data_IF_315884546557
#
_entry.id   IF_315884546557
#
_cell.length_a   1.000
_cell.length_b   1.000
_cell.length_c   1.000
_cell.angle_alpha   90.00
_cell.angle_beta   90.00
_cell.angle_gamma   90.00
#
_symmetry.space_group_name_H-M   'P 1'
#
loop_
_entity.id
_entity.type
_entity.pdbx_description
1 polymer ?
#
# COMPACT_ATOMS: atom_id res chain seq x y z
N UNK A 1 53.54 40.73 -38.10
CA UNK A 1 52.56 39.39 -37.86
C UNK A 1 52.89 38.87 -36.27
N UNK A 2 54.54 38.71 -35.96
CA UNK A 2 54.52 38.01 -34.33
C UNK A 2 54.29 38.70 -33.17
N UNK A 3 54.96 40.30 -33.58
CA UNK A 3 54.76 41.27 -32.09
C UNK A 3 53.03 41.90 -32.30
N UNK A 4 52.40 41.26 -33.14
CA UNK A 4 50.97 41.55 -32.84
C UNK A 4 50.16 40.64 -32.23
N UNK A 5 50.81 39.44 -31.81
CA UNK A 5 50.30 38.29 -31.52
C UNK A 5 50.90 37.78 -29.75
N UNK A 6 52.09 38.96 -29.58
CA UNK A 6 52.48 39.31 -28.18
C UNK A 6 51.92 39.68 -27.56
N UNK A 7 51.35 40.89 -28.06
CA UNK A 7 50.74 42.12 -27.24
C UNK A 7 49.09 41.54 -27.37
N UNK A 8 48.67 40.77 -28.29
CA UNK A 8 47.16 40.41 -27.89
C UNK A 8 47.19 39.57 -26.93
N UNK A 9 48.27 38.19 -26.91
CA UNK A 9 48.48 37.21 -25.85
C UNK A 9 48.70 37.84 -24.08
N UNK A 10 49.22 38.92 -24.10
CA UNK A 10 49.58 39.79 -22.84
C UNK A 10 48.18 40.67 -22.27
N UNK A 11 47.37 40.80 -23.27
CA UNK A 11 46.01 41.52 -23.28
C UNK A 11 45.07 39.88 -22.94
N UNK A 12 45.06 38.86 -22.95
CA UNK A 12 44.14 37.86 -22.75
C UNK A 12 44.91 37.76 -21.36
N UNK A 13 46.20 37.77 -20.91
CA UNK A 13 46.31 37.08 -19.17
C UNK A 13 46.04 38.31 -18.38
N UNK A 14 46.69 39.31 -19.29
CA UNK A 14 45.99 40.29 -17.90
C UNK A 14 44.39 40.76 -17.70
N UNK A 15 43.56 40.30 -18.28
CA UNK A 15 42.13 39.96 -17.80
C UNK A 15 41.95 38.83 -17.05
N UNK A 16 42.80 37.93 -16.78
CA UNK A 16 42.74 36.72 -16.00
C UNK A 16 43.61 36.74 -14.65
N UNK A 17 43.89 38.20 -14.24
CA UNK A 17 44.39 38.64 -12.75
C UNK A 17 44.59 39.79 -12.21
N UNK A 18 43.20 40.44 -13.27
CA UNK A 18 42.86 41.48 -12.22
C UNK A 18 41.46 40.79 -11.52
N UNK A 19 41.90 40.66 -9.70
CA UNK A 19 41.32 41.14 -8.95
C UNK A 19 40.02 41.35 -8.38
N UNK A 20 39.04 40.18 -9.30
CA UNK A 20 37.94 40.03 -8.81
C UNK A 20 37.81 38.39 -8.02
N UNK A 21 37.71 37.78 -6.86
CA UNK A 21 37.25 36.51 -6.00
C UNK A 21 36.73 36.12 -7.03
N UNK A 22 36.85 35.39 -8.16
CA UNK A 22 35.75 34.37 -8.38
C UNK A 22 35.74 33.40 -7.27
N UNK A 23 34.78 34.04 -6.04
CA UNK A 23 33.62 33.52 -5.73
C UNK A 23 33.51 32.53 -6.84
N UNK A 24 34.24 30.70 -7.06
CA UNK A 24 33.35 30.13 -7.50
C UNK A 24 31.80 29.88 -6.32
N UNK A 25 31.04 30.20 -6.52
CA UNK A 25 29.85 30.33 -6.11
C UNK A 25 29.23 29.19 -6.90
N UNK A 26 29.25 28.32 -5.85
CA UNK A 26 28.34 27.10 -6.42
C UNK A 26 27.15 27.14 -6.74
N UNK A 27 27.17 27.51 -7.67
CA UNK A 27 25.45 27.52 -8.24
C UNK A 27 24.98 26.37 -8.14
N UNK A 28 24.32 26.27 -6.37
CA UNK A 28 23.68 25.61 -5.84
C UNK A 28 22.19 25.28 -6.97
N UNK A 29 22.19 24.79 -8.07
CA UNK A 29 21.09 24.47 -8.95
C UNK A 29 19.86 24.11 -7.91
N UNK A 30 19.05 24.67 -7.17
CA UNK A 30 18.26 24.32 -6.37
C UNK A 30 17.05 23.30 -6.94
N UNK A 31 17.14 22.54 -6.67
CA UNK A 31 16.35 21.37 -7.12
C UNK A 31 14.56 22.44 -6.85
N UNK A 32 14.23 21.58 -8.08
CA UNK A 32 12.73 21.82 -7.90
C UNK A 32 11.33 21.44 -6.93
N UNK A 33 11.18 22.06 -6.23
CA UNK A 33 10.39 21.63 -4.73
C UNK A 33 8.72 21.58 -4.34
N UNK A 34 8.28 20.61 -4.86
CA UNK A 34 6.93 21.30 -4.31
C UNK A 34 6.25 20.99 -3.30
N UNK A 35 6.06 22.58 -2.96
CA UNK A 35 5.36 23.08 -1.87
C UNK A 35 4.45 22.87 -0.92
N UNK A 36 3.32 22.49 -1.73
CA UNK A 36 2.03 22.83 -1.74
C UNK A 36 1.83 24.63 -1.14
N UNK A 37 2.40 25.59 -1.28
CA UNK A 37 2.26 26.86 -0.86
C UNK A 37 0.92 27.73 -1.81
N UNK A 38 0.83 26.69 -3.14
CA UNK A 38 -0.59 28.26 -4.05
C UNK A 38 -1.49 28.00 -3.46
N UNK A 39 -2.15 27.33 -2.34
CA UNK A 39 -3.14 27.51 -1.77
C UNK A 39 -4.16 26.18 -2.44
N UNK A 40 -3.72 25.33 -3.24
CA UNK A 40 -4.53 24.15 -3.44
C UNK A 40 -3.12 22.86 -3.26
N UNK A 41 -3.81 21.59 -4.08
CA UNK A 41 -3.30 20.21 -4.03
C UNK A 41 -2.51 20.24 -5.55
N UNK A 42 -2.69 20.98 -6.54
CA UNK A 42 -2.56 20.86 -7.66
C UNK A 42 -1.17 20.90 -8.35
N UNK A 43 -0.89 19.27 -8.89
CA UNK A 43 0.88 19.52 -9.46
C UNK A 43 1.12 20.74 -10.46
N UNK A 44 0.12 20.96 -11.38
CA UNK A 44 0.36 21.16 -12.45
C UNK A 44 0.37 23.34 -12.06
N UNK A 45 -0.07 23.49 -11.26
CA UNK A 45 -0.06 24.83 -10.55
C UNK A 45 1.56 25.68 -10.28
N UNK A 46 2.11 26.62 -11.07
CA UNK A 46 3.04 26.74 -10.50
C UNK A 46 3.31 27.65 -9.32
N UNK A 47 2.02 28.18 -8.81
CA UNK A 47 2.50 28.53 -7.48
C UNK A 47 2.60 27.25 -5.92
N UNK A 48 2.91 26.32 -6.48
CA UNK A 48 2.43 25.18 -5.64
C UNK A 48 4.28 24.52 -5.87
N UNK A 49 5.16 25.18 -6.91
CA UNK A 49 6.54 25.24 -7.12
C UNK A 49 7.56 26.13 -6.76
N UNK A 50 8.05 26.15 -5.51
CA UNK A 50 9.55 26.45 -4.91
C UNK A 50 9.97 27.88 -6.11
N UNK A 51 10.24 27.17 -7.51
CA UNK A 51 10.67 27.84 -8.29
C UNK A 51 9.57 28.96 -8.87
N UNK A 52 8.60 28.25 -9.43
CA UNK A 52 7.18 29.06 -9.60
C UNK A 52 7.06 28.41 -10.79
N UNK A 53 7.65 27.54 -11.25
CA UNK A 53 7.95 26.79 -12.78
C UNK A 53 7.51 25.37 -12.67
N UNK A 54 6.36 24.88 -13.49
CA UNK A 54 5.79 23.50 -13.23
C UNK A 54 7.25 22.38 -14.36
N UNK A 55 7.59 21.74 -13.60
CA UNK A 55 8.81 20.85 -14.29
C UNK A 55 8.26 20.31 -15.31
N UNK A 56 9.00 19.85 -16.48
CA UNK A 56 9.04 19.45 -17.75
C UNK A 56 9.31 18.19 -17.71
N UNK A 57 8.63 17.22 -18.64
CA UNK A 57 8.92 15.85 -18.59
C UNK A 57 9.87 15.40 -19.16
N UNK A 58 10.75 15.96 -19.40
CA UNK A 58 12.25 15.68 -19.82
C UNK A 58 12.81 15.98 -18.85
N UNK A 59 12.89 16.84 -17.68
CA UNK A 59 14.22 17.06 -17.17
C UNK A 59 14.01 16.46 -15.54
N UNK A 60 15.24 15.72 -15.18
CA UNK A 60 15.69 14.98 -14.08
C UNK A 60 15.48 15.83 -12.98
N UNK A 61 14.56 16.19 -12.77
CA UNK A 61 13.97 17.10 -11.58
C UNK A 61 13.50 16.09 -10.43
N UNK A 62 15.56 16.40 -9.34
CA UNK A 62 14.96 16.30 -8.01
C UNK A 62 14.08 16.45 -7.30
N UNK A 63 12.67 16.49 -7.64
CA UNK A 63 11.19 17.06 -6.72
C UNK A 63 11.62 16.46 -5.54
N UNK A 64 11.86 17.56 -4.65
CA UNK A 64 11.58 16.71 -2.90
C UNK A 64 10.29 17.48 -2.68
N UNK A 65 10.00 16.17 -1.77
CA UNK A 65 8.37 16.22 -1.42
C UNK A 65 8.77 16.68 0.20
N UNK A 66 8.89 18.12 0.91
CA UNK A 66 9.99 17.93 2.51
C UNK A 66 8.97 18.39 3.25
N UNK A 67 7.67 18.18 3.39
CA UNK A 67 6.91 18.68 4.07
C UNK A 67 5.52 18.06 3.94
N UNK A 68 4.53 17.60 4.98
CA UNK A 68 3.37 16.67 5.14
C UNK A 68 2.70 17.61 3.76
N UNK A 69 2.08 16.88 2.41
CA UNK A 69 1.60 17.29 1.76
C UNK A 69 0.81 16.49 0.88
N UNK A 70 -0.17 16.55 0.40
CA UNK A 70 -1.25 16.20 -0.81
C UNK A 70 -0.60 16.60 -1.90
N UNK A 71 -0.34 15.99 -3.28
CA UNK A 71 -0.80 16.04 -4.45
C UNK A 71 -0.77 15.37 -5.35
N UNK A 72 -1.89 16.45 -6.57
CA UNK A 72 -3.43 15.99 -6.94
C UNK A 72 -2.67 15.92 -8.13
N UNK A 73 -2.42 15.13 -9.33
CA UNK A 73 -2.07 14.88 -10.91
C UNK A 73 -3.61 14.81 -10.82
N UNK A 74 -4.66 15.61 -11.65
CA UNK A 74 -6.29 15.77 -12.36
C UNK A 74 -6.32 15.66 -13.69
N UNK A 75 -7.60 14.90 -14.10
CA UNK A 75 -7.35 14.51 -15.66
C UNK A 75 -7.69 16.11 -16.22
N UNK A 76 -8.77 16.88 -15.75
CA UNK A 76 -8.70 18.20 -16.23
C UNK A 76 -7.29 19.04 -16.61
N UNK A 77 -6.43 18.42 -15.77
CA UNK A 77 -5.17 19.29 -15.82
C UNK A 77 -4.09 18.75 -16.74
N UNK A 78 -4.45 17.69 -17.59
CA UNK A 78 -3.59 17.26 -18.78
C UNK A 78 -3.93 18.41 -19.79
N UNK A 79 -4.83 19.04 -19.82
CA UNK A 79 -4.84 20.18 -21.47
C UNK A 79 -3.13 21.25 -20.68
N UNK A 80 -3.03 21.59 -19.57
CA UNK A 80 -2.26 22.61 -19.16
C UNK A 80 -0.98 21.89 -19.29
N UNK A 81 -0.52 20.55 -19.52
CA UNK A 81 1.14 20.01 -19.29
C UNK A 81 0.78 20.03 -20.72
N UNK A 82 -0.23 19.75 -22.10
CA UNK A 82 -0.17 19.76 -22.99
C UNK A 82 0.20 21.17 -23.53
N UNK A 83 -0.63 22.05 -23.33
CA UNK A 83 -0.70 23.59 -23.56
C UNK A 83 0.83 24.51 -23.73
N UNK A 84 1.66 24.11 -22.59
CA UNK A 84 2.78 24.14 -22.19
C UNK A 84 3.88 23.60 -22.07
N UNK A 85 3.90 22.35 -23.82
CA UNK A 85 4.75 21.94 -24.20
C UNK A 85 5.83 20.84 -22.87
N UNK A 86 4.62 20.40 -22.06
CA UNK A 86 5.23 19.44 -20.44
C UNK A 86 5.66 18.08 -20.61
N UNK A 87 4.77 17.37 -21.97
CA UNK A 87 4.58 16.43 -22.05
C UNK A 87 5.80 15.94 -23.22
N UNK A 88 5.84 14.53 -23.11
CA UNK A 88 7.15 14.12 -23.98
C UNK A 88 6.40 13.62 -25.29
N UNK A 89 5.20 13.36 -25.14
CA UNK A 89 4.05 12.82 -26.17
C UNK A 89 2.66 13.60 -25.86
N UNK A 90 2.04 13.31 -27.11
CA UNK A 90 0.45 13.98 -26.76
C UNK A 90 -0.09 13.63 -25.58
N UNK A 91 0.14 12.12 -25.54
CA UNK A 91 -0.37 11.63 -24.25
C UNK A 91 0.41 11.12 -23.29
N UNK A 92 1.81 11.25 -23.17
CA UNK A 92 2.55 10.62 -21.96
C UNK A 92 3.60 11.80 -21.84
N UNK A 93 3.48 11.84 -20.04
CA UNK A 93 4.47 12.41 -19.16
C UNK A 93 5.36 11.80 -18.88
N UNK A 94 6.29 11.95 -18.76
CA UNK A 94 7.50 11.36 -18.09
C UNK A 94 8.09 11.57 -16.80
N UNK A 95 7.52 10.70 -15.77
CA UNK A 95 7.35 11.55 -14.37
C UNK A 95 9.03 11.19 -13.40
N UNK A 96 8.95 12.16 -12.66
CA UNK A 96 9.94 12.54 -11.73
C UNK A 96 10.21 10.83 -10.77
N UNK A 97 10.72 10.27 -11.56
CA UNK A 97 11.29 8.90 -10.35
C UNK A 97 11.41 9.32 -8.87
N UNK A 98 11.83 10.29 -8.57
CA UNK A 98 11.34 10.50 -6.97
C UNK A 98 10.22 10.89 -6.58
N UNK A 99 8.92 11.38 -7.04
CA UNK A 99 7.66 11.67 -7.04
C UNK A 99 7.05 10.57 -6.22
N UNK A 100 7.87 9.30 -6.89
CA UNK A 100 7.01 7.80 -5.88
C UNK A 100 8.54 7.31 -5.11
N UNK A 101 9.64 8.00 -5.35
CA UNK A 101 10.75 7.23 -3.82
C UNK A 101 10.30 8.84 -2.90
N UNK A 102 9.94 8.40 -1.98
CA UNK A 102 9.86 9.05 -0.33
C UNK A 102 11.27 9.45 -0.32
N UNK A 103 11.63 10.51 -0.78
CA UNK A 103 13.05 11.05 -0.50
C UNK A 103 13.64 10.82 0.76
N UNK A 104 14.89 10.35 0.45
CA UNK A 104 15.33 10.52 2.11
C UNK A 104 15.42 11.82 2.84
N UNK A 105 14.75 12.50 2.42
CA UNK A 105 14.77 14.03 3.02
C UNK A 105 13.15 14.10 3.18
N UNK A 106 12.15 13.46 2.79
CA UNK A 106 11.05 13.19 3.01
C UNK A 106 10.89 12.97 4.87
N UNK A 107 10.33 14.11 5.81
CA UNK A 107 10.04 13.81 6.91
C UNK A 107 9.00 13.56 7.72
N UNK A 108 7.93 13.48 7.00
CA UNK A 108 6.64 13.34 7.24
C UNK A 108 5.96 12.63 6.17
N UNK A 109 4.77 12.51 6.28
CA UNK A 109 3.13 12.09 5.72
C UNK A 109 2.73 12.75 4.26
N UNK A 110 2.98 11.51 3.00
CA UNK A 110 2.77 12.10 1.87
C UNK A 110 2.04 11.59 1.06
N UNK A 111 0.91 12.21 0.58
CA UNK A 111 -0.39 11.67 -0.09
C UNK A 111 -0.16 12.01 -1.47
N UNK A 112 -0.15 11.03 -3.08
CA UNK A 112 0.06 11.22 -3.84
C UNK A 112 -1.44 10.70 -4.92
N UNK A 113 -2.44 11.78 -5.30
CA UNK A 113 -3.57 11.17 -6.11
C UNK A 113 -3.00 11.44 -7.67
N UNK A 114 -3.66 10.02 -8.44
CA UNK A 114 -2.83 10.12 -9.65
C UNK A 114 -4.71 9.70 -10.38
N UNK A 115 -5.37 11.11 -11.10
CA UNK A 115 -6.01 10.95 -11.86
C UNK A 115 -5.52 11.24 -13.41
N UNK A 116 -5.12 10.59 -13.95
CA UNK A 116 -4.32 11.49 -15.19
C UNK A 116 -5.83 10.99 -17.02
N UNK A 117 -6.63 10.34 -16.52
CA UNK A 117 -7.75 10.17 -17.44
C UNK A 117 -7.33 8.90 -18.19
N UNK A 118 -8.14 7.72 -18.68
CA UNK A 118 -7.83 6.58 -19.10
C UNK A 118 -7.15 6.99 -20.56
N UNK A 119 -7.05 8.09 -21.11
CA UNK A 119 -6.42 8.02 -22.32
C UNK A 119 -5.11 8.57 -22.16
N UNK A 120 -4.63 8.86 -20.99
CA UNK A 120 -2.58 9.51 -20.69
C UNK A 120 -2.26 8.18 -19.27
N UNK A 121 -0.69 8.55 -20.40
CA UNK A 121 0.53 7.48 -19.40
C UNK A 121 1.33 8.10 -18.77
N UNK A 122 1.55 8.10 -17.20
CA UNK A 122 2.26 8.44 -16.40
C UNK A 122 3.29 7.55 -16.59
N UNK A 123 4.93 7.82 -17.44
CA UNK A 123 5.58 6.69 -17.25
C UNK A 123 7.10 7.11 -16.30
N UNK A 124 7.59 6.58 -15.55
CA UNK A 124 8.57 6.48 -14.67
C UNK A 124 10.12 5.57 -15.29
N UNK A 125 11.26 5.97 -15.85
CA UNK A 125 12.07 5.41 -15.69
C UNK A 125 13.51 5.86 -15.34
N UNK A 126 14.17 4.77 -14.63
CA UNK A 126 15.46 4.80 -13.67
C UNK A 126 16.01 4.05 -13.40
N UNK A 127 17.67 4.11 -13.40
CA UNK A 127 18.01 2.82 -12.80
C UNK A 127 18.04 2.71 -11.25
N UNK A 128 17.25 2.89 -10.19
CA UNK A 128 17.36 3.12 -9.05
C UNK A 128 15.76 2.63 -8.70
N UNK A 129 15.89 1.79 -7.25
CA UNK A 129 14.46 1.45 -6.95
C UNK A 129 13.68 2.56 -6.96
N UNK A 130 12.26 2.26 -7.05
CA UNK A 130 11.36 3.02 -6.39
C UNK A 130 10.89 2.83 -4.90
N UNK A 131 9.92 3.98 -4.59
CA UNK A 131 10.01 3.83 -2.44
C UNK A 131 8.49 4.60 -2.57
N UNK A 132 7.48 3.42 -2.06
CA UNK A 132 6.29 4.15 -1.30
C UNK A 132 7.39 3.67 -0.01
N UNK A 133 7.08 5.12 0.88
CA UNK A 133 7.81 4.73 2.03
C UNK A 133 9.05 4.81 2.44
N UNK A 134 10.61 5.30 1.88
CA UNK A 134 11.35 4.99 2.11
C UNK A 134 12.50 5.51 3.38
N UNK A 135 11.91 5.43 4.65
CA UNK A 135 12.43 6.43 5.54
C UNK A 135 11.32 6.01 6.86
N UNK A 136 12.29 6.01 7.92
CA UNK A 136 11.90 5.50 9.35
C UNK A 136 10.61 6.90 9.56
N UNK A 137 9.45 6.20 9.78
CA UNK A 137 8.75 7.07 10.65
C UNK A 137 7.67 8.22 9.50
N UNK A 138 7.95 7.49 8.37
CA UNK A 138 7.32 8.26 7.44
C UNK A 138 6.26 7.18 6.41
N UNK A 139 5.37 8.09 6.40
CA UNK A 139 3.80 7.37 5.97
C UNK A 139 3.90 8.23 4.51
N UNK A 140 3.70 7.25 3.59
CA UNK A 140 3.55 7.38 2.20
C UNK A 140 2.41 7.15 1.49
N UNK A 141 1.44 7.40 0.94
CA UNK A 141 0.29 7.02 -0.08
C UNK A 141 0.40 7.46 -1.72
N UNK A 142 -0.06 6.26 -2.59
CA UNK A 142 -0.02 6.59 -3.50
C UNK A 142 -1.30 5.91 -4.05
N UNK A 143 -2.31 7.22 -4.98
CA UNK A 143 -3.13 6.93 -5.03
C UNK A 143 -3.73 6.46 -6.68
N UNK A 144 -3.97 5.01 -7.27
CA UNK A 144 -4.13 5.50 -8.59
C UNK A 144 -5.91 5.69 -9.08
N UNK A 145 -5.94 6.65 -9.54
CA UNK A 145 -7.38 6.45 -9.50
C UNK A 145 -8.34 6.45 -11.15
N UNK A 146 -7.23 7.11 -12.09
CA UNK A 146 -7.58 6.47 -13.58
C UNK A 146 -6.11 6.76 -13.93
N UNK A 147 -6.15 6.24 -15.68
CA UNK A 147 -5.13 6.50 -16.66
C UNK A 147 -4.25 5.73 -16.56
N UNK A 148 -3.02 5.49 -17.56
CA UNK A 148 -1.84 4.66 -16.96
C UNK A 148 -0.69 4.63 -15.67
N UNK A 149 0.04 4.08 -15.14
CA UNK A 149 1.28 4.20 -15.04
C UNK A 149 2.02 3.07 -14.69
N UNK A 150 3.01 3.59 -15.95
CA UNK A 150 4.30 2.91 -16.08
C UNK A 150 5.33 2.70 -15.80
N UNK A 151 6.01 2.10 -14.54
CA UNK A 151 7.22 1.93 -13.85
C UNK A 151 8.09 0.81 -14.71
N UNK A 152 9.35 1.61 -15.54
CA UNK A 152 10.22 0.93 -15.73
C UNK A 152 11.66 1.31 -14.97
N UNK A 153 11.60 0.78 -14.01
CA UNK A 153 12.67 1.23 -13.47
C UNK A 153 13.28 -0.09 -12.38
N UNK A 154 14.18 -0.16 -11.94
CA UNK A 154 14.26 -1.14 -10.73
C UNK A 154 13.51 -1.16 -10.04
N UNK A 155 13.54 -2.18 -8.73
CA UNK A 155 12.30 -2.75 -8.05
C UNK A 155 11.16 -1.52 -7.50
N UNK A 156 10.27 -2.22 -7.53
CA UNK A 156 9.10 -1.06 -6.35
C UNK A 156 9.53 -1.42 -4.65
N UNK A 157 9.65 -0.60 -3.94
CA UNK A 157 9.54 -1.38 -2.95
C UNK A 157 8.14 -0.54 -1.83
N UNK A 158 7.70 -1.15 -0.78
CA UNK A 158 6.69 -0.26 -0.16
C UNK A 158 7.17 -0.30 1.07
N UNK A 159 7.49 0.51 2.33
CA UNK A 159 8.11 0.29 3.50
C UNK A 159 9.28 -0.45 3.82
N UNK A 160 9.87 0.15 3.12
CA UNK A 160 11.08 -0.27 2.89
C UNK A 160 12.29 0.16 4.09
N UNK A 161 12.17 0.80 4.82
CA UNK A 161 12.62 1.30 6.47
C UNK A 161 11.45 0.79 7.32
N UNK A 162 11.92 0.94 8.47
CA UNK A 162 11.80 0.03 10.16
C UNK A 162 10.70 1.50 10.55
N UNK A 163 10.19 1.04 10.97
CA UNK A 163 8.74 1.96 11.56
C UNK A 163 8.52 2.90 10.48
N UNK A 164 8.52 2.84 8.47
CA UNK A 164 7.86 3.35 8.00
C UNK A 164 6.64 2.74 7.60
N UNK A 165 5.64 3.31 6.83
CA UNK A 165 4.28 2.68 6.10
C UNK A 165 4.03 3.12 4.58
N UNK A 166 4.36 1.97 3.43
CA UNK A 166 4.20 2.21 2.66
C UNK A 166 2.43 2.16 1.90
N UNK A 167 1.58 2.88 1.52
CA UNK A 167 0.14 2.43 1.02
C UNK A 167 0.29 2.63 -0.60
N UNK A 168 -0.58 2.26 -1.34
CA UNK A 168 -0.44 2.00 -2.66
C UNK A 168 -2.49 1.35 -2.78
N UNK A 169 -3.21 2.58 -3.36
CA UNK A 169 -3.95 2.27 -3.61
C UNK A 169 -4.46 2.35 -5.39
N UNK A 170 -5.07 1.03 -6.02
CA UNK A 170 -5.65 1.08 -7.03
C UNK A 170 -6.89 0.93 -7.12
N UNK A 171 -7.30 2.44 -7.03
CA UNK A 171 -9.01 2.10 -7.42
C UNK A 171 -9.54 2.21 -9.05
N UNK A 172 -8.58 2.48 -9.98
CA UNK A 172 -8.95 2.82 -11.24
C UNK A 172 -7.84 2.59 -12.18
N UNK A 173 -7.96 2.66 -13.87
CA UNK A 173 -6.98 2.70 -14.58
C UNK A 173 -5.87 1.52 -14.66
N UNK A 174 -4.38 1.88 -15.06
CA UNK A 174 -3.84 0.62 -15.18
C UNK A 174 -2.12 0.90 -14.44
N UNK A 175 -2.14 0.26 -13.27
CA UNK A 175 -0.81 0.24 -12.46
C UNK A 175 0.08 -0.85 -13.03
N UNK A 176 1.47 -0.76 -14.20
CA UNK A 176 2.07 -1.56 -14.41
C UNK A 176 3.60 -1.41 -13.76
N UNK A 177 3.89 -2.48 -13.17
CA UNK A 177 5.51 -2.72 -12.66
C UNK A 177 6.17 -3.08 -14.21
N UNK A 178 6.94 -1.96 -14.83
CA UNK A 178 7.45 -2.65 -16.14
C UNK A 178 8.49 -3.11 -16.33
N UNK A 179 9.25 -2.84 -15.20
CA UNK A 179 10.87 -3.52 -14.87
C UNK A 179 11.05 -4.05 -13.48
N UNK A 180 11.51 -5.36 -13.50
CA UNK A 180 11.87 -5.92 -12.14
C UNK A 180 10.57 -6.06 -11.20
N UNK A 181 11.07 -6.00 -10.02
CA UNK A 181 9.76 -7.00 -8.67
C UNK A 181 9.37 -6.05 -8.23
N UNK A 182 8.74 -6.56 -7.51
CA UNK A 182 7.92 -5.78 -6.00
C UNK A 182 8.38 -6.13 -4.81
N UNK A 183 8.44 -5.21 -3.95
CA UNK A 183 8.72 -5.46 -2.31
C UNK A 183 7.12 -5.08 -1.58
N UNK A 184 6.54 -5.30 -1.09
CA UNK A 184 5.85 -5.45 -0.01
C UNK A 184 6.05 -5.48 1.33
N UNK A 185 6.45 -4.36 2.08
CA UNK A 185 6.73 -4.65 3.27
C UNK A 185 7.51 -5.43 4.12
N UNK A 186 8.86 -5.44 3.24
CA UNK A 186 9.52 -6.17 4.09
C UNK A 186 10.21 -5.73 4.98
N UNK A 187 10.94 -4.62 5.33
CA UNK A 187 11.19 -3.88 6.51
C UNK A 187 10.19 -3.25 7.30
N UNK A 188 9.56 -2.27 6.93
CA UNK A 188 8.47 -1.31 7.01
C UNK A 188 6.96 -2.03 6.68
N UNK A 189 5.83 -1.49 7.53
CA UNK A 189 4.90 -1.94 7.21
C UNK A 189 4.15 -1.51 5.38
N UNK A 190 3.67 -2.42 4.99
CA UNK A 190 2.65 -1.79 3.35
C UNK A 190 1.74 -2.15 3.11
N UNK A 191 1.07 -1.51 2.45
CA UNK A 191 -0.51 -2.03 1.85
C UNK A 191 -0.28 -1.98 0.95
N UNK A 192 -0.96 -3.05 -0.29
CA UNK A 192 -1.20 -2.66 -1.45
C UNK A 192 -2.68 -2.99 -1.54
N UNK A 193 -3.48 -2.18 -2.12
CA UNK A 193 -5.26 -2.27 -2.25
C UNK A 193 -5.82 -2.24 -3.09
N UNK A 194 -6.27 -3.24 -4.32
CA UNK A 194 -6.73 -3.01 -5.43
C UNK A 194 -8.44 -3.24 -5.41
N UNK A 195 -9.43 -1.80 -4.97
CA UNK A 195 -10.26 -2.13 -5.60
C UNK A 195 -11.10 -1.57 -7.23
N UNK A 196 -10.42 -1.79 -7.64
CA UNK A 196 -10.63 -1.40 -9.80
C UNK A 196 -9.20 -1.77 -10.28
N UNK A 197 -9.61 -0.99 -11.81
CA UNK A 197 -8.37 -1.09 -12.62
C UNK A 197 -7.96 -2.08 -13.00
N UNK A 198 -6.56 -1.99 -13.27
CA UNK A 198 -5.69 -3.48 -13.96
C UNK A 198 -4.60 -2.89 -12.71
N UNK A 199 -3.88 -3.89 -12.81
CA UNK A 199 -2.37 -4.30 -11.87
C UNK A 199 -2.06 -5.62 -12.37
N UNK A 200 -0.70 -5.03 -13.06
CA UNK A 200 0.70 -5.99 -13.69
C UNK A 200 1.84 -5.78 -13.10
N UNK A 201 2.94 -6.82 -13.04
CA UNK A 201 4.17 -6.70 -13.19
C UNK A 201 4.88 -7.60 -13.74
N UNK A 202 5.53 -7.29 -14.10
CA UNK A 202 6.47 -7.47 -15.38
C UNK A 202 6.94 -8.83 -14.90
N UNK A 203 7.55 -9.11 -13.50
CA UNK A 203 8.35 -9.49 -13.08
C UNK A 203 7.90 -10.32 -11.36
N UNK A 204 8.72 -10.66 -10.59
CA UNK A 204 7.99 -10.84 -9.33
C UNK A 204 7.19 -10.25 -8.08
N UNK A 205 6.44 -10.49 -7.19
CA UNK A 205 5.87 -10.05 -6.25
C UNK A 205 6.41 -10.55 -5.15
N UNK A 206 6.89 -9.73 -3.76
CA UNK A 206 7.52 -10.27 -2.54
C UNK A 206 6.65 -9.74 -1.51
N UNK A 207 6.37 -10.28 -1.02
CA UNK A 207 5.04 -9.81 0.47
C UNK A 207 6.04 -10.08 1.75
N UNK A 208 6.50 -9.41 2.11
CA UNK A 208 7.42 -9.62 3.68
C UNK A 208 6.33 -9.76 4.56
N UNK A 209 6.44 -10.10 5.80
CA UNK A 209 6.20 -10.26 6.93
C UNK A 209 5.34 -8.83 7.52
N UNK A 210 5.81 -7.80 7.57
CA UNK A 210 4.78 -6.30 7.46
C UNK A 210 3.85 -6.34 6.01
N UNK A 211 3.76 -6.71 5.08
CA UNK A 211 2.99 -6.50 4.00
C UNK A 211 2.04 -7.04 3.60
N UNK A 212 0.91 -6.07 3.61
CA UNK A 212 -0.58 -6.77 3.04
C UNK A 212 -0.67 -6.56 1.62
N UNK A 213 -0.84 -7.57 0.69
CA UNK A 213 -1.37 -7.63 -0.51
C UNK A 213 -3.43 -7.88 -0.39
N UNK A 214 -4.01 -6.62 -0.71
CA UNK A 214 -5.52 -6.39 -0.48
C UNK A 214 -6.40 -6.71 -1.89
N UNK A 215 -7.05 -7.26 -2.60
CA UNK A 215 -8.40 -7.81 -3.59
C UNK A 215 -9.71 -7.37 -2.61
N UNK A 216 -10.09 -6.68 -3.46
CA UNK A 216 -11.11 -6.39 -2.80
C UNK A 216 -12.86 -6.75 -3.83
N UNK A 217 -13.24 -7.13 -4.20
CA UNK A 217 -14.14 -7.76 -5.04
C UNK A 217 -14.16 -7.75 -6.18
N UNK A 218 -14.54 -7.20 -7.04
CA UNK A 218 -14.41 -7.83 -8.72
C UNK A 218 -14.36 -6.62 -9.55
N UNK A 219 -13.75 -5.41 -9.24
CA UNK A 219 -14.00 -3.83 -9.32
C UNK A 219 -12.66 -3.78 -10.43
N UNK A 220 -11.80 -4.96 -10.19
CA UNK A 220 -10.52 -4.76 -11.15
C UNK A 220 -10.74 -5.49 -12.03
N UNK A 221 -10.45 -5.24 -13.10
CA UNK A 221 -10.50 -5.81 -14.62
C UNK A 221 -9.10 -6.82 -14.63
N UNK A 222 -8.12 -6.90 -14.12
CA UNK A 222 -6.94 -7.66 -13.80
C UNK A 222 -6.22 -7.56 -13.09
N UNK A 223 -5.45 -8.30 -12.36
CA UNK A 223 -4.52 -8.42 -11.57
C UNK A 223 -3.72 -9.89 -11.61
N UNK A 224 -2.51 -9.42 -12.89
CA UNK A 224 -1.35 -10.29 -12.92
C UNK A 224 0.19 -10.02 -12.85
N UNK A 225 0.79 -11.00 -12.44
CA UNK A 225 2.21 -11.19 -11.70
C UNK A 225 3.20 -11.82 -12.63
N UNK A 226 4.29 -11.39 -13.26
CA UNK A 226 4.47 -11.97 -14.82
C UNK A 226 3.60 -11.18 -15.91
N UNK A 227 2.37 -11.07 -15.62
CA UNK A 227 2.04 -10.75 -17.07
C UNK A 227 1.99 -9.42 -17.77
N UNK A 228 3.20 -9.08 -17.51
CA UNK A 228 3.53 -7.43 -18.07
C UNK A 228 5.06 -7.71 -19.15
N UNK A 229 4.51 -8.17 -20.18
CA UNK A 229 5.85 -8.40 -21.15
C UNK A 229 6.06 -9.90 -21.30
N UNK A 230 7.62 -10.81 -20.95
CA UNK A 230 8.19 -11.90 -21.56
C UNK A 230 8.73 -12.44 -20.40
N UNK A 231 8.82 -12.20 -19.13
CA UNK A 231 9.38 -12.21 -17.94
C UNK A 231 8.34 -13.35 -16.91
N UNK A 232 8.35 -14.57 -16.58
CA UNK A 232 7.60 -15.14 -15.63
C UNK A 232 7.66 -14.43 -14.26
N UNK A 233 6.19 -14.19 -13.86
CA UNK A 233 5.71 -13.96 -12.28
C UNK A 233 5.79 -15.29 -11.42
N UNK A 234 6.35 -14.47 -10.38
CA UNK A 234 6.57 -15.42 -8.95
C UNK A 234 5.64 -14.77 -7.71
N UNK A 235 4.90 -15.42 -7.41
CA UNK A 235 4.25 -15.39 -6.16
C UNK A 235 5.21 -15.74 -4.76
N UNK A 236 5.91 -14.54 -4.00
CA UNK A 236 6.50 -15.06 -2.59
C UNK A 236 5.69 -14.19 -1.13
N UNK A 237 5.18 -14.90 -0.79
CA UNK A 237 4.61 -14.04 0.53
C UNK A 237 4.91 -15.14 1.72
N UNK A 238 5.17 -14.13 2.91
CA UNK A 238 5.24 -14.28 4.35
C UNK A 238 4.49 -13.41 5.35
N UNK A 239 3.73 -11.89 4.65
CA UNK A 239 3.09 -11.42 4.98
C UNK A 239 1.47 -12.20 5.11
N UNK A 240 0.31 -10.83 4.77
CA UNK A 240 -0.73 -11.05 4.49
C UNK A 240 -1.49 -10.84 3.15
N UNK A 241 -2.44 -11.89 2.73
CA UNK A 241 -3.06 -11.60 1.51
C UNK A 241 -4.27 -11.51 1.93
N UNK A 242 -5.50 -10.51 1.89
CA UNK A 242 -6.39 -9.96 2.00
C UNK A 242 -7.58 -10.08 0.98
N UNK A 243 -8.55 -10.89 1.41
CA UNK A 243 -9.53 -10.71 -0.26
C UNK A 243 -10.94 -10.49 0.89
N UNK A 244 -11.44 -9.36 -0.08
CA UNK A 244 -12.67 -8.93 0.26
C UNK A 244 -13.87 -9.88 -0.74
N UNK A 245 -14.78 -10.74 -0.29
CA UNK A 245 -14.92 -10.94 -1.67
C UNK A 245 -16.82 -10.55 -1.77
N UNK A 246 -17.21 -10.04 -2.61
CA UNK A 246 -18.05 -9.03 -3.01
C UNK A 246 -19.83 -9.73 -3.25
N UNK A 247 -20.39 -9.48 -3.81
CA UNK A 247 -21.74 -9.86 -4.06
C UNK A 247 -21.99 -10.86 -5.51
N UNK A 248 -21.05 -10.70 -6.07
CA UNK A 248 -21.17 -10.91 -8.01
C UNK A 248 -20.79 -12.67 -7.79
N UNK A 249 -21.45 -13.31 -8.44
CA UNK A 249 -20.81 -14.64 -9.19
C UNK A 249 -19.15 -15.34 -8.54
N UNK A 250 -18.64 -14.17 -8.90
CA UNK A 250 -16.94 -14.42 -9.00
C UNK A 250 -16.72 -14.20 -7.61
N UNK A 251 -17.58 -13.51 -7.15
CA UNK A 251 -16.98 -12.63 -5.88
C UNK A 251 -15.34 -11.71 -5.27
N UNK A 252 -14.77 -11.99 -6.83
CA UNK A 252 -13.25 -11.71 -5.96
C UNK A 252 -12.84 -11.24 -7.40
N UNK A 253 -11.89 -10.04 -8.15
CA UNK A 253 -10.80 -10.26 -8.96
C UNK A 253 -9.92 -11.49 -8.92
N UNK A 254 -9.76 -12.51 -9.42
CA UNK A 254 -9.02 -13.34 -9.33
C UNK A 254 -7.19 -12.67 -9.74
N UNK A 255 -6.21 -13.11 -8.78
CA UNK A 255 -4.50 -13.11 -9.20
C UNK A 255 -4.25 -14.03 -9.92
N UNK A 256 -3.47 -13.79 -11.39
CA UNK A 256 -3.09 -14.57 -12.24
C UNK A 256 -1.42 -14.56 -11.81
N UNK A 257 -0.56 -15.55 -11.35
CA UNK A 257 0.78 -15.45 -11.74
C UNK A 257 1.37 -16.23 -12.63
N UNK A 258 1.59 -16.08 -13.50
CA UNK A 258 1.95 -15.64 -15.21
C UNK A 258 3.37 -16.48 -15.83
N UNK A 259 3.63 -17.57 -16.16
CA UNK A 259 4.35 -18.02 -17.19
C UNK A 259 3.96 -17.38 -18.69
N UNK A 260 5.16 -16.64 -19.08
CA UNK A 260 5.03 -15.97 -20.29
C UNK A 260 6.02 -16.30 -21.67
N UNK A 261 6.84 -16.96 -21.11
CA UNK A 261 7.50 -17.69 -22.01
C UNK A 261 7.60 -18.87 -22.82
N UNK A 262 6.46 -19.78 -22.49
CA UNK A 262 6.38 -21.07 -22.68
C UNK A 262 7.17 -22.29 -22.31
N UNK A 263 8.89 -21.77 -21.59
CA UNK A 263 9.42 -22.60 -21.26
C UNK A 263 9.64 -23.06 -19.64
N UNK A 264 8.40 -24.96 -19.81
CA UNK A 264 8.62 -25.02 -18.25
C UNK A 264 9.63 -25.41 -17.29
N UNK A 265 9.88 -24.90 -15.96
CA UNK A 265 11.08 -25.33 -15.35
C UNK A 265 12.51 -24.48 -15.67
N UNK A 266 12.45 -23.03 -15.92
CA UNK A 266 13.39 -22.48 -16.25
C UNK A 266 12.68 -20.44 -15.73
N UNK A 267 13.57 -20.48 -14.35
CA UNK A 267 13.22 -19.46 -13.82
C UNK A 267 12.15 -18.91 -12.97
N UNK A 268 11.64 -17.98 -12.69
CA UNK A 268 10.50 -17.98 -12.13
C UNK A 268 8.84 -18.55 -12.65
N UNK A 269 8.71 -19.15 -13.78
CA UNK A 269 7.95 -20.22 -13.80
C UNK A 269 6.71 -20.30 -13.36
N UNK A 270 5.82 -18.91 -13.37
CA UNK A 270 4.67 -18.47 -12.25
C UNK A 270 4.63 -19.43 -11.30
N UNK A 271 5.41 -19.29 -10.60
CA UNK A 271 5.25 -20.17 -9.04
C UNK A 271 4.93 -19.63 -8.22
N UNK A 272 4.43 -19.84 -7.25
CA UNK A 272 3.92 -19.49 -6.12
C UNK A 272 4.43 -19.90 -4.37
N UNK A 273 4.87 -19.25 -3.87
CA UNK A 273 5.52 -19.42 -2.53
C UNK A 273 5.08 -19.20 -2.08
N UNK A 274 4.35 -19.55 -0.36
CA UNK A 274 4.03 -19.31 0.84
C UNK A 274 5.02 -19.82 1.45
N UNK A 275 5.69 -18.87 2.20
CA UNK A 275 6.44 -19.10 3.48
C UNK A 275 5.97 -19.25 4.92
N UNK A 276 6.56 -19.86 5.84
CA UNK A 276 6.47 -20.02 7.22
C UNK A 276 5.61 -18.52 7.69
N UNK A 277 4.16 -18.63 8.21
CA UNK A 277 3.75 -17.16 8.91
C UNK A 277 3.00 -16.48 7.86
N UNK A 278 2.56 -16.94 6.19
CA UNK A 278 1.96 -16.30 5.78
C UNK A 278 0.50 -16.20 5.75
N UNK A 279 -0.27 -15.23 5.73
CA UNK A 279 -1.83 -15.27 6.15
C UNK A 279 -2.87 -15.00 5.25
N UNK A 280 -3.62 -16.10 5.13
CA UNK A 280 -5.00 -15.71 4.26
C UNK A 280 -6.14 -14.87 5.11
N UNK A 281 -6.29 -13.27 5.01
CA UNK A 281 -7.21 -12.73 5.81
C UNK A 281 -8.19 -12.58 4.70
N UNK A 282 -9.70 -13.20 4.95
CA UNK A 282 -10.46 -13.17 3.78
C UNK A 282 -12.01 -12.97 4.80
N UNK A 283 -12.43 -12.28 4.17
CA UNK A 283 -13.94 -11.33 4.76
C UNK A 283 -14.91 -10.94 3.34
N UNK A 284 -15.78 -10.69 3.57
CA UNK A 284 -16.88 -10.08 2.62
C UNK A 284 -16.60 -9.02 2.37
N UNK A 285 -16.65 -8.01 1.44
CA UNK A 285 -16.99 -6.73 0.89
C UNK A 285 -18.48 -6.19 1.43
N UNK A 286 -18.58 -5.96 2.33
CA UNK A 286 -19.91 -5.10 2.51
C UNK A 286 -20.76 -6.04 3.58
N UNK A 287 -22.07 -6.03 3.14
CA UNK A 287 -23.36 -6.34 4.01
C UNK A 287 -23.41 -7.93 3.32
N UNK A 288 -22.47 -8.19 2.14
CA UNK A 288 -23.00 -9.55 1.12
C UNK A 288 -22.20 -10.99 2.36
N UNK A 289 -23.44 -11.61 2.79
CA UNK A 289 -23.16 -12.93 3.76
C UNK A 289 -23.31 -14.08 2.58
N UNK A 290 -23.46 -14.16 1.38
CA UNK A 290 -23.96 -15.66 0.65
C UNK A 290 -22.99 -16.36 0.45
N UNK A 291 -22.93 -17.53 0.63
CA UNK A 291 -22.03 -18.70 0.59
C UNK A 291 -21.69 -18.88 -0.93
N UNK A 292 -20.48 -19.54 -1.11
CA UNK A 292 -19.82 -19.57 -2.69
C UNK A 292 -18.09 -20.30 -2.19
N UNK A 293 -18.18 -20.47 -3.50
CA UNK A 293 -16.48 -20.68 -3.68
C UNK A 293 -16.11 -19.75 -4.35
N UNK A 294 -15.07 -19.10 -4.35
CA UNK A 294 -14.38 -17.83 -4.98
C UNK A 294 -13.26 -18.53 -5.41
N UNK A 295 -12.30 -17.95 -6.74
CA UNK A 295 -11.39 -18.48 -7.30
C UNK A 295 -10.08 -17.20 -6.74
N UNK A 296 -9.61 -17.31 -5.78
CA UNK A 296 -8.53 -15.75 -5.19
C UNK A 296 -7.19 -15.91 -6.41
N UNK A 297 -6.76 -17.06 -6.58
CA UNK A 297 -5.55 -16.76 -7.33
C UNK A 297 -5.21 -18.22 -8.26
N UNK A 298 -4.90 -17.87 -9.29
CA UNK A 298 -4.18 -18.91 -10.46
C UNK A 298 -2.79 -18.61 -10.62
N UNK A 299 -2.01 -20.13 -10.97
CA UNK A 299 -0.84 -20.08 -11.23
C UNK A 299 -0.27 -20.79 -12.54
N UNK A 300 0.52 -20.83 -12.68
CA UNK A 300 0.71 -21.79 -13.81
C UNK A 300 2.29 -22.64 -13.77
N UNK A 301 2.94 -22.25 -12.44
CA UNK A 301 4.01 -22.99 -12.25
C UNK A 301 3.93 -23.83 -10.90
N UNK A 302 4.60 -24.18 -9.83
CA UNK A 302 4.87 -24.54 -8.66
C UNK A 302 4.32 -23.98 -7.42
N UNK A 303 3.76 -25.04 -6.86
CA UNK A 303 3.23 -24.35 -5.69
C UNK A 303 4.32 -25.08 -4.32
N UNK A 304 4.70 -23.97 -4.03
CA UNK A 304 5.19 -24.46 -2.25
C UNK A 304 4.64 -23.73 -1.45
N UNK A 305 4.48 -24.58 -0.44
CA UNK A 305 3.49 -24.32 0.59
C UNK A 305 3.78 -24.65 1.77
N UNK A 306 4.55 -23.93 2.93
CA UNK A 306 5.49 -24.00 4.58
C UNK A 306 4.37 -23.33 5.37
N UNK A 307 2.80 -23.34 5.04
CA UNK A 307 1.91 -23.41 5.95
C UNK A 307 1.17 -21.98 6.04
N UNK A 308 0.99 -21.97 4.54
CA UNK A 308 -0.59 -20.87 4.43
C UNK A 308 -1.69 -20.89 5.80
N UNK A 309 -1.91 -20.46 6.37
CA UNK A 309 -2.79 -20.43 7.20
C UNK A 309 -4.37 -19.16 7.28
N UNK A 310 -5.15 -19.35 7.68
CA UNK A 310 -6.34 -18.24 8.13
C UNK A 310 -4.73 -17.12 9.18
N UNK A 311 -5.50 -16.06 8.59
CA UNK A 311 -5.37 -14.31 9.65
C UNK A 311 -5.91 -14.65 11.00
N UNK A 312 -5.31 -14.50 12.34
CA UNK A 312 -6.26 -14.43 13.39
C UNK A 312 -8.03 -14.06 13.58
N UNK A 313 -7.93 -13.34 13.18
CA UNK A 313 -9.87 -12.35 12.70
C UNK A 313 -10.65 -13.21 11.42
N UNK A 314 -9.90 -14.16 11.11
CA UNK A 314 -11.00 -14.90 9.80
C UNK A 314 -11.90 -15.87 11.05
N UNK A 315 -13.20 -16.11 11.00
CA UNK A 315 -14.16 -16.54 11.43
C UNK A 315 -13.80 -17.87 10.54
N UNK A 316 -13.70 -19.19 11.09
CA UNK A 316 -13.10 -20.56 10.67
C UNK A 316 -14.22 -21.51 10.36
N UNK A 317 -15.45 -20.84 11.35
CA UNK A 317 -16.81 -21.84 10.84
C UNK A 317 -17.69 -20.66 9.33
N UNK A 318 -17.13 -19.72 9.37
CA UNK A 318 -18.22 -19.31 7.81
C UNK A 318 -16.82 -19.64 7.08
N UNK A 319 -15.74 -19.57 7.13
CA UNK A 319 -14.63 -19.79 6.16
C UNK A 319 -13.77 -20.81 5.94
N UNK A 320 -13.63 -21.48 4.71
CA UNK A 320 -12.60 -22.14 4.20
C UNK A 320 -11.83 -21.60 3.45
N UNK A 321 -10.15 -22.44 3.01
CA UNK A 321 -9.80 -22.28 2.30
C UNK A 321 -9.02 -23.70 1.71
N UNK A 322 -8.61 -24.04 -0.04
CA UNK A 322 -8.20 -24.90 -0.21
C UNK A 322 -6.70 -24.30 -1.45
N UNK A 323 -5.82 -24.96 -1.21
CA UNK A 323 -4.33 -25.08 -2.42
C UNK A 323 -4.60 -26.20 -3.30
N UNK A 324 -5.24 -25.93 -4.29
CA UNK A 324 -5.02 -26.88 -5.50
C UNK A 324 -3.93 -26.82 -6.38
N UNK A 325 -2.93 -27.74 -6.00
CA UNK A 325 -1.91 -27.47 -6.56
C UNK A 325 -1.32 -28.21 -7.63
N UNK A 326 -2.40 -29.27 -8.01
CA UNK A 326 -2.58 -30.19 -8.97
C UNK A 326 -3.61 -29.42 -10.54
N UNK A 327 -4.84 -28.49 -10.24
CA UNK A 327 -5.47 -27.72 -10.90
C UNK A 327 -5.05 -25.80 -10.52
N UNK A 328 -3.94 -25.82 -9.60
CA UNK A 328 -3.30 -24.32 -9.76
C UNK A 328 -3.81 -23.60 -9.39
N UNK A 329 -4.85 -23.56 -8.09
CA UNK A 329 -5.60 -22.91 -7.66
C UNK A 329 -5.85 -22.58 -6.33
N UNK A 330 -5.86 -21.32 -5.89
CA UNK A 330 -6.35 -21.20 -4.69
C UNK A 330 -8.04 -20.84 -4.20
N UNK A 331 -8.58 -21.31 -3.87
CA UNK A 331 -9.63 -20.99 -3.34
C UNK A 331 -10.64 -20.55 -1.95
N UNK A 332 -11.59 -19.73 -1.54
CA UNK A 332 -11.98 -19.87 -0.78
C UNK A 332 -13.27 -19.99 -0.76
N UNK A 333 -14.04 -20.86 0.38
CA UNK A 333 -15.05 -21.22 0.59
C UNK A 333 -15.98 -20.49 1.57
N UNK A 334 -16.73 -19.73 1.25
CA UNK A 334 -18.10 -19.27 2.26
C UNK A 334 -18.90 -20.23 2.40
N UNK A 335 -19.39 -20.86 3.69
CA UNK A 335 -20.40 -21.32 3.49
C UNK A 335 -22.08 -20.91 3.42
N UNK A 336 -22.07 -19.68 3.46
CA UNK A 336 -23.25 -19.06 3.21
C UNK A 336 -24.55 -18.93 4.67
N UNK A 337 -24.01 -19.92 5.56
CA UNK A 337 -24.75 -19.65 6.69
C UNK A 337 -24.80 -18.45 7.24
N UNK A 338 -26.20 -17.57 7.54
CA UNK A 338 -26.16 -16.59 8.48
C UNK A 338 -24.70 -15.98 9.36
N UNK A 339 -24.43 -15.06 8.87
CA UNK A 339 -23.04 -14.33 9.53
C UNK A 339 -23.86 -14.60 11.27
N UNK A 340 -22.89 -15.31 12.17
CA UNK A 340 -22.95 -15.22 13.52
C UNK A 340 -23.62 -13.99 13.74
N UNK A 341 -25.24 -13.91 14.30
CA UNK A 341 -25.61 -12.75 14.18
C UNK A 341 -24.77 -11.45 14.52
N UNK A 342 -24.70 -10.77 14.76
CA UNK A 342 -23.89 -9.32 15.30
C UNK A 342 -24.94 -9.11 16.25
N UNK A 343 -24.22 -9.12 17.24
CA UNK A 343 -24.53 -8.80 18.58
C UNK A 343 -25.94 -7.50 18.49
N UNK A 344 -26.75 -7.73 18.76
CA UNK A 344 -27.98 -6.60 18.39
C UNK A 344 -27.85 -5.88 19.70
N UNK A 345 -27.28 -6.50 20.53
CA UNK A 345 -27.37 -6.20 21.53
C UNK A 345 -25.90 -5.24 22.29
N UNK A 346 -25.62 -3.94 22.12
CA UNK A 346 -24.70 -3.43 22.71
C UNK A 346 -24.29 -3.71 23.65
N UNK A 347 -23.20 -4.24 24.25
CA UNK A 347 -22.96 -4.88 25.24
C UNK A 347 -22.38 -3.76 26.61
N UNK A 348 -23.48 -3.37 27.81
CA UNK A 348 -22.97 -2.28 28.35
C UNK A 348 -23.29 -3.05 29.84
N UNK A 349 -21.93 -2.32 30.62
CA UNK A 349 -21.63 -3.00 31.72
C UNK A 349 -23.24 -2.78 33.09
N UNK A 350 -24.21 -3.47 33.25
CA UNK A 350 -25.02 -3.37 34.02
C UNK A 350 -24.55 -3.32 35.79
N UNK A 351 -24.05 -4.01 36.19
CA UNK A 351 -22.86 -3.74 37.54
C UNK A 351 -21.91 -4.30 37.43
N UNK A 352 -21.09 -4.13 38.10
CA UNK A 352 -19.32 -3.99 38.32
C UNK A 352 -19.61 -3.86 40.14
N UNK A 353 -18.89 -4.95 40.62
CA UNK A 353 -18.69 -5.13 42.34
C UNK A 353 -17.07 -5.38 42.70
N UNK A 354 -16.39 -5.18 43.29
CA UNK A 354 -15.02 -5.32 43.46
C UNK A 354 -15.23 -5.90 45.15
N UNK A 355 -13.78 -7.27 45.20
CA UNK A 355 -13.82 -7.70 46.70
C UNK A 355 -12.45 -8.39 46.45
N UNK A 356 -11.72 -8.00 47.16
CA UNK A 356 -10.43 -8.42 47.46
C UNK A 356 -9.29 -7.78 45.99
N UNK A 357 -9.08 -8.83 45.53
CA UNK A 357 -8.29 -8.72 44.34
C UNK A 357 -9.07 -9.55 42.90
N UNK A 358 -10.47 -8.90 43.19
CA UNK A 358 -11.57 -9.94 42.20
C UNK A 358 -12.75 -8.27 41.58
N UNK A 359 -12.78 -8.09 40.81
CA UNK A 359 -13.98 -7.44 39.63
C UNK A 359 -14.42 -8.83 39.58
N UNK A 360 -15.73 -8.27 39.68
CA UNK A 360 -16.99 -8.84 39.10
C UNK A 360 -17.96 -8.30 38.18
N UNK A 361 -17.95 -8.28 37.04
CA UNK A 361 -18.55 -7.59 36.13
C UNK A 361 -19.92 -8.52 35.51
N UNK A 362 -20.79 -7.86 35.22
CA UNK A 362 -22.20 -7.93 34.56
C UNK A 362 -22.66 -7.28 33.08
N UNK A 363 -22.78 -7.52 32.24
CA UNK A 363 -23.16 -6.84 30.88
C UNK A 363 -24.57 -7.90 30.49
N UNK A 364 -25.34 -6.43 29.79
CA UNK A 364 -25.91 -6.74 28.91
C UNK A 364 -26.04 -7.87 27.21
N UNK A 365 -25.79 -9.09 27.40
CA UNK A 365 -25.53 -9.92 26.74
C UNK A 365 -26.86 -10.53 25.70
N UNK A 366 -26.33 -11.51 24.60
CA UNK A 366 -27.24 -12.25 24.18
C UNK A 366 -26.87 -13.84 24.29
N UNK A 367 -27.60 -14.67 24.00
CA UNK A 367 -27.02 -16.07 24.06
C UNK A 367 -26.49 -16.46 22.71
N UNK A 368 -25.17 -17.05 23.32
CA UNK A 368 -24.39 -17.65 21.85
C UNK A 368 -23.17 -16.58 21.51
N UNK A 369 -23.36 -15.06 22.28
CA UNK A 369 -22.27 -14.44 21.67
C UNK A 369 -21.41 -14.50 21.94
N UNK A 370 -20.07 -14.08 21.72
CA UNK A 370 -18.58 -14.31 22.42
C UNK A 370 -18.37 -12.78 22.87
N UNK A 371 -17.61 -12.50 23.63
CA UNK A 371 -17.36 -11.45 24.56
C UNK A 371 -15.77 -11.28 25.08
N UNK A 372 -15.26 -9.86 25.17
CA UNK A 372 -13.93 -10.02 25.29
C UNK A 372 -14.09 -9.13 26.56
N UNK A 373 -13.50 -8.77 27.46
CA UNK A 373 -13.48 -7.85 28.76
C UNK A 373 -12.15 -7.13 28.77
N UNK A 374 -11.83 -6.35 28.09
CA UNK A 374 -10.45 -6.15 28.29
C UNK A 374 -10.23 -4.32 29.57
N UNK A 375 -9.26 -4.60 29.43
CA UNK A 375 -9.09 -3.05 30.55
C UNK A 375 -7.79 -2.17 30.26
N UNK A 376 -7.81 -0.91 30.65
CA UNK A 376 -6.98 0.16 30.45
C UNK A 376 -6.67 0.66 31.82
N UNK A 377 -5.36 1.18 31.98
CA UNK A 377 -4.97 1.78 32.99
C UNK A 377 -6.02 3.62 32.65
N UNK A 378 -6.05 3.93 32.36
CA UNK A 378 -6.41 5.35 31.35
C UNK A 378 -7.87 5.23 30.35
N UNK A 379 -9.27 5.87 30.77
CA UNK A 379 -10.30 6.11 29.34
C UNK A 379 -9.62 6.30 28.62
N UNK A 380 -8.60 7.27 28.23
CA UNK A 380 -7.77 7.89 26.89
C UNK A 380 -7.24 6.84 25.99
N UNK A 381 -6.60 5.87 26.69
CA UNK A 381 -5.69 5.05 26.12
C UNK A 381 -6.29 4.36 25.24
N UNK A 382 -5.37 4.08 24.00
CA UNK A 382 -5.65 3.76 22.76
C UNK A 382 -5.06 2.20 22.73
N UNK A 383 -4.59 1.89 23.95
CA UNK A 383 -3.91 0.30 24.01
C UNK A 383 -4.73 -0.10 25.40
N UNK A 384 -6.20 -0.65 24.74
CA UNK A 384 -7.12 -1.86 25.68
C UNK A 384 -6.46 -3.34 26.01
N UNK A 385 -6.23 -4.12 26.63
CA UNK A 385 -5.51 -5.28 27.03
C UNK A 385 -6.85 -5.89 27.47
N UNK A 386 -7.05 -7.16 26.66
CA UNK A 386 -7.99 -8.34 26.84
C UNK A 386 -7.45 -8.77 28.31
N UNK A 387 -8.44 -9.05 29.19
CA UNK A 387 -8.00 -9.81 30.74
C UNK A 387 -8.93 -11.39 30.93
N UNK A 388 -9.92 -10.77 30.45
CA UNK A 388 -11.10 -12.34 29.51
C UNK A 388 -11.11 -12.38 28.34
N UNK A 389 -10.80 -13.46 27.88
CA UNK A 389 -11.22 -13.89 26.72
C UNK A 389 -12.37 -14.79 26.37
N UNK A 390 -13.01 -14.57 25.53
CA UNK A 390 -14.55 -15.58 24.96
C UNK A 390 -15.24 -15.98 26.16
N UNK A 391 -15.75 -15.14 26.45
CA UNK A 391 -16.94 -15.20 27.62
C UNK A 391 -18.33 -15.27 26.71
N UNK A 392 -18.86 -16.37 26.83
CA UNK A 392 -20.47 -16.83 26.23
C UNK A 392 -21.26 -16.24 26.75
N UNK A 393 -22.48 -15.45 26.02
CA UNK A 393 -22.93 -14.96 26.32
C UNK A 393 -24.23 -16.16 26.92
N UNK A 394 -25.13 -15.59 27.70
CA UNK A 394 -26.19 -16.38 28.28
C UNK A 394 -27.71 -16.18 28.29
N UNK A 395 -27.70 -15.29 27.05
CA UNK A 395 -28.86 -14.28 26.89
C UNK A 395 -28.77 -12.90 28.11
N UNK A 396 -30.02 -12.61 28.58
CA UNK A 396 -30.25 -11.23 29.01
C UNK A 396 -29.14 -10.86 29.48
N UNK A 397 -27.96 -11.36 30.50
CA UNK A 397 -26.88 -10.62 31.32
C UNK A 397 -26.26 -12.00 31.52
N UNK A 398 -24.91 -11.55 30.95
CA UNK A 398 -23.58 -12.21 31.46
C UNK A 398 -22.85 -11.75 32.58
N UNK A 399 -22.20 -12.44 33.31
CA UNK A 399 -21.17 -12.23 34.59
C UNK A 399 -19.77 -13.16 34.65
N UNK A 400 -18.96 -12.39 33.99
CA UNK A 400 -17.51 -13.43 34.61
C UNK A 400 -16.88 -12.50 35.62
N UNK A 401 -15.88 -12.91 36.44
CA UNK A 401 -14.88 -12.78 36.85
C UNK A 401 -13.66 -12.66 36.89
N UNK A 402 -12.76 -11.38 36.79
CA UNK A 402 -11.28 -10.91 36.64
C UNK A 402 -10.49 -10.47 37.71
N UNK A 403 -9.46 -10.95 37.62
CA UNK A 403 -8.10 -10.11 38.16
C UNK A 403 -8.19 -9.10 37.97
N UNK A 404 -8.09 -8.16 38.96
CA UNK A 404 -8.19 -6.81 39.28
C UNK A 404 -6.24 -6.49 38.86
N UNK A 405 -5.83 -5.78 37.93
CA UNK A 405 -4.43 -5.58 37.37
C UNK A 405 -3.59 -4.80 38.67
N UNK A 406 -4.07 -4.69 40.11
CA UNK A 406 -3.75 -4.16 40.97
C UNK A 406 -3.17 -2.35 40.90
N UNK A 407 -3.65 -2.03 39.84
CA UNK A 407 -3.83 -0.37 39.88
C UNK A 407 -4.91 0.51 40.57
N UNK A 408 -4.44 1.48 40.76
CA UNK A 408 -5.31 2.40 42.07
C UNK A 408 -6.61 2.59 41.03
N UNK A 409 -7.08 2.56 39.76
CA UNK A 409 -7.68 2.84 38.73
C UNK A 409 -7.84 2.04 37.70
N UNK A 410 -8.58 1.15 37.20
CA UNK A 410 -8.71 0.16 36.17
C UNK A 410 -10.02 0.74 35.15
N UNK A 411 -10.08 0.75 34.09
CA UNK A 411 -11.49 0.90 33.24
C UNK A 411 -11.40 -0.32 32.41
N UNK A 412 -13.10 -0.50 32.59
CA UNK A 412 -13.41 -1.87 31.83
C UNK A 412 -14.44 -1.65 30.35
N UNK A 413 -14.01 -2.22 29.70
CA UNK A 413 -15.31 -2.43 28.34
C UNK A 413 -15.50 -4.15 27.63
N UNK A 414 -16.55 -4.03 26.93
CA UNK A 414 -16.61 -5.53 26.64
C UNK A 414 -16.77 -5.22 25.04
N UNK A 415 -16.39 -6.02 24.93
CA UNK A 415 -16.06 -6.24 23.37
C UNK A 415 -16.52 -7.41 23.04
N UNK A 416 -18.07 -7.20 22.07
CA UNK A 416 -18.44 -8.77 21.90
C UNK A 416 -17.77 -8.72 20.73
N UNK A 417 -17.77 -10.46 20.14
CA UNK A 417 -17.23 -10.57 19.03
C UNK A 417 -18.09 -11.84 18.46
N UNK A 418 -18.85 -11.90 17.38
CA UNK A 418 -19.53 -13.29 16.44
C UNK A 418 -18.73 -14.23 16.87
N UNK A 419 -19.15 -15.66 17.03
CA UNK A 419 -18.23 -16.87 16.97
C UNK A 419 -18.16 -16.96 15.72
#
# INVERSE_FOLDING_TARGET
MIKVMEESMKKITTYLLLGGSLLAGVISVQADTFSNDGGDTLFHNPANWNTGVVPASSAAVAGSFNANLTCDFNAATWSYLSANSKLRTSTEYRGINRLLTGDVRATRTQVINLDYGDANLWKATGGTAMYIANKTGVTTTLNLISGAVNLESNPLRLGNEANSYGILNISGGQFIIGRNDMYVGVNGSALVKITGGSFRTRDDINIGSLGTFEVSGTGATEIGIGSFSSVDGRWTQSGTLSVLVDETATGVTKILVDETDGIPGVGNDGNVIFQAGSLLDVDFAGAYTNGGTFTVMEWEGTLTDNGLAFSTNVNTEIWSFNLDAANKVLTVTADGGSSPTEPTVVPNITDASYSNTTVTLTWDSESGVGYNVLSASNLVDVAWSTNVAGVTGDGASTTTNLTAGGGPQEFYKIEAFGQ
#
